data_IF_653647209360
#
_entry.id   IF_653647209360
#
_cell.length_a   1.000
_cell.length_b   1.000
_cell.length_c   1.000
_cell.angle_alpha   90.00
_cell.angle_beta   90.00
_cell.angle_gamma   90.00
#
_symmetry.space_group_name_H-M   'P 1'
#
loop_
_entity.id
_entity.type
_entity.pdbx_description
1 polymer ?
#
# COMPACT_ATOMS: atom_id res chain seq x y z
N UNK A 1 -48.56 7.78 33.25
CA UNK A 1 -47.89 8.67 33.19
C UNK A 1 -46.19 7.83 32.78
N UNK A 2 -45.76 8.00 31.87
CA UNK A 2 -44.40 7.36 31.64
C UNK A 2 -43.48 8.36 32.18
N UNK A 3 -42.52 8.04 33.00
CA UNK A 3 -41.01 8.30 33.42
C UNK A 3 -40.01 7.90 33.14
N UNK A 4 -39.40 9.03 32.08
CA UNK A 4 -38.02 8.50 31.16
C UNK A 4 -36.73 8.84 32.47
N UNK A 5 -35.87 7.45 32.63
CA UNK A 5 -34.89 7.32 32.61
C UNK A 5 -33.84 7.80 31.52
N UNK A 6 -32.75 8.34 31.64
CA UNK A 6 -31.98 9.40 30.93
C UNK A 6 -31.01 8.31 31.58
N UNK A 7 -30.13 7.42 30.22
CA UNK A 7 -28.70 7.23 30.57
C UNK A 7 -27.90 8.39 30.08
N UNK A 8 -27.00 8.84 31.07
CA UNK A 8 -25.97 9.38 30.89
C UNK A 8 -25.19 9.64 32.04
N UNK A 9 -24.88 8.81 32.84
CA UNK A 9 -23.26 9.24 33.59
C UNK A 9 -22.28 8.03 33.27
N UNK A 10 -20.79 8.52 33.28
CA UNK A 10 -19.44 7.31 33.11
C UNK A 10 -19.22 6.78 34.48
N UNK A 11 -18.48 5.79 34.78
CA UNK A 11 -18.47 5.46 35.90
C UNK A 11 -16.90 6.20 36.79
N UNK A 12 -17.05 6.23 38.28
CA UNK A 12 -15.81 6.72 39.13
C UNK A 12 -14.05 6.22 38.13
N UNK A 13 -13.35 6.95 38.51
CA UNK A 13 -11.76 6.30 38.09
C UNK A 13 -11.13 5.67 39.12
N UNK A 14 -10.43 4.69 39.32
CA UNK A 14 -9.71 3.59 40.15
C UNK A 14 -8.36 4.28 40.80
N UNK A 15 -8.13 4.03 42.34
CA UNK A 15 -7.03 4.53 42.62
C UNK A 15 -5.74 3.99 42.28
N UNK A 16 -4.76 4.56 42.29
CA UNK A 16 -3.45 4.82 41.92
C UNK A 16 -2.48 3.85 42.87
N UNK A 17 -2.26 2.75 42.45
CA UNK A 17 -1.49 1.85 43.09
C UNK A 17 -0.17 1.88 42.53
N UNK A 18 0.98 2.97 43.49
CA UNK A 18 2.31 3.02 43.07
C UNK A 18 3.31 1.94 44.07
N UNK A 19 4.12 1.09 43.16
CA UNK A 19 4.92 0.10 43.52
C UNK A 19 5.86 1.03 43.88
N UNK A 20 7.37 0.50 44.93
CA UNK A 20 7.86 1.40 45.95
C UNK A 20 9.59 0.55 44.60
N UNK A 21 10.44 1.87 44.91
CA UNK A 21 11.80 1.29 44.63
C UNK A 21 12.94 0.50 45.15
N UNK A 22 13.29 -0.39 44.53
CA UNK A 22 14.69 -1.23 45.00
C UNK A 22 15.52 -0.64 45.69
N UNK A 23 15.97 -1.19 47.15
CA UNK A 23 17.23 -1.12 48.09
C UNK A 23 18.37 -0.90 47.33
N UNK A 24 19.32 -0.14 47.19
CA UNK A 24 20.91 -0.54 46.91
C UNK A 24 21.56 -0.81 48.62
N UNK A 25 21.64 -2.14 48.29
CA UNK A 25 23.12 -2.64 48.88
C UNK A 25 24.57 -2.46 48.64
N UNK A 26 25.53 -1.75 49.58
CA UNK A 26 26.50 -1.74 49.09
C UNK A 26 27.71 -3.14 49.46
N UNK A 27 28.82 -3.01 48.38
CA UNK A 27 29.41 -4.12 48.94
C UNK A 27 30.56 -3.36 48.12
N UNK A 28 31.93 -4.06 49.13
CA UNK A 28 33.15 -2.65 48.67
C UNK A 28 34.16 -3.65 47.98
N UNK A 29 35.33 -2.32 47.73
CA UNK A 29 35.85 -2.60 46.52
C UNK A 29 37.21 -3.42 46.79
N UNK A 30 37.61 -3.86 45.71
CA UNK A 30 39.26 -4.14 45.53
C UNK A 30 39.49 -4.21 44.00
N UNK A 31 41.06 -3.90 44.39
CA UNK A 31 41.89 -3.31 43.23
C UNK A 31 42.50 -4.46 42.41
N UNK A 32 42.46 -4.63 41.16
CA UNK A 32 43.84 -4.58 41.09
C UNK A 32 44.06 -5.39 39.23
N UNK A 33 44.83 -4.40 38.10
CA UNK A 33 45.58 -5.24 37.12
C UNK A 33 44.18 -5.74 35.75
N UNK A 34 44.31 -5.60 34.49
CA UNK A 34 45.47 -4.81 33.57
C UNK A 34 44.74 -4.43 32.73
N UNK A 35 45.83 -3.75 31.87
CA UNK A 35 45.26 -3.06 30.50
C UNK A 35 45.14 -4.10 29.40
N UNK A 36 44.29 -4.10 28.60
CA UNK A 36 43.78 -4.64 27.32
C UNK A 36 43.17 -3.74 26.15
N UNK A 37 43.65 -2.74 25.30
CA UNK A 37 43.00 -1.84 24.49
C UNK A 37 42.30 -2.32 23.08
N UNK A 38 41.23 -3.76 23.05
CA UNK A 38 41.33 -4.45 21.71
C UNK A 38 39.58 -4.20 21.62
N UNK A 39 39.04 -3.99 23.16
CA UNK A 39 37.29 -4.74 23.00
C UNK A 39 36.59 -3.30 22.59
N UNK A 40 36.64 -2.40 22.28
CA UNK A 40 36.06 -1.09 21.75
C UNK A 40 35.33 -0.97 20.15
N UNK A 41 35.25 -2.38 19.59
CA UNK A 41 34.67 -2.19 18.01
C UNK A 41 33.77 -2.67 18.29
N UNK A 42 32.98 -3.26 18.58
CA UNK A 42 31.80 -4.02 18.67
C UNK A 42 30.57 -3.96 18.94
N UNK A 43 30.57 -2.57 19.72
CA UNK A 43 29.23 -1.68 19.99
C UNK A 43 29.38 -0.22 19.81
N UNK A 44 28.97 -0.24 18.60
CA UNK A 44 28.43 1.46 18.34
C UNK A 44 27.03 1.54 19.05
N UNK A 45 26.29 2.93 19.57
CA UNK A 45 25.60 2.85 20.54
C UNK A 45 24.89 3.19 19.09
N UNK A 46 23.19 2.90 19.11
CA UNK A 46 22.30 3.71 17.95
C UNK A 46 22.41 4.78 18.48
N UNK A 47 23.17 5.64 17.00
CA UNK A 47 22.22 7.21 17.34
C UNK A 47 21.35 7.39 16.76
N UNK A 48 20.66 8.21 17.45
CA UNK A 48 19.38 8.79 17.16
C UNK A 48 19.37 9.41 15.34
N UNK A 49 18.33 9.12 14.60
CA UNK A 49 18.75 9.95 13.57
C UNK A 49 18.77 11.07 14.20
N UNK A 50 19.78 12.25 13.35
CA UNK A 50 19.41 13.75 13.27
C UNK A 50 18.54 14.02 12.26
N UNK A 51 17.30 14.55 12.78
CA UNK A 51 16.27 15.18 12.13
C UNK A 51 17.12 16.02 10.87
N UNK A 52 16.43 15.99 9.79
CA UNK A 52 17.00 16.93 9.11
C UNK A 52 16.45 18.60 9.66
N UNK A 53 17.45 19.65 9.58
CA UNK A 53 17.33 20.57 10.23
C UNK A 53 16.79 21.63 8.81
N UNK A 54 15.53 22.87 9.10
CA UNK A 54 15.27 23.66 8.02
C UNK A 54 15.63 24.15 6.96
N UNK A 55 16.57 23.05 6.29
CA UNK A 55 17.33 23.75 4.47
C UNK A 55 16.48 23.66 3.69
N UNK A 56 16.45 24.52 2.44
CA UNK A 56 15.80 24.47 1.08
C UNK A 56 15.75 23.12 1.10
N UNK A 57 14.62 22.04 0.68
CA UNK A 57 15.15 21.05 -0.14
C UNK A 57 15.27 21.54 -1.84
N UNK A 58 16.62 20.84 -1.68
CA UNK A 58 17.59 20.97 -2.69
C UNK A 58 17.13 19.12 -3.53
N UNK A 59 16.35 19.20 -4.20
CA UNK A 59 16.42 18.32 -5.00
C UNK A 59 17.29 17.18 -5.03
N UNK A 60 17.41 15.84 -4.11
CA UNK A 60 18.96 15.38 -4.17
C UNK A 60 18.82 14.47 -5.35
N UNK A 61 19.93 14.60 -6.02
CA UNK A 61 20.48 14.63 -7.22
C UNK A 61 20.75 12.68 -6.77
N UNK A 62 20.30 12.38 -8.14
CA UNK A 62 20.00 10.73 -7.64
C UNK A 62 21.53 10.01 -8.12
N UNK A 63 22.39 9.75 -7.41
CA UNK A 63 23.85 9.33 -7.57
C UNK A 63 24.19 7.95 -7.96
N UNK A 64 22.79 7.16 -8.23
CA UNK A 64 22.82 5.68 -8.94
C UNK A 64 22.88 4.77 -7.39
N UNK A 65 24.14 5.06 -6.82
CA UNK A 65 25.13 3.85 -5.86
C UNK A 65 24.35 3.34 -4.64
N UNK A 66 22.51 4.12 -4.71
CA UNK A 66 21.83 3.42 -3.58
C UNK A 66 21.21 2.47 -4.12
N UNK A 67 21.79 1.11 -3.59
CA UNK A 67 20.48 -0.18 -4.22
C UNK A 67 19.20 0.63 -3.71
N UNK A 68 18.13 0.35 -4.52
CA UNK A 68 17.02 0.30 -4.28
C UNK A 68 16.56 -0.54 -4.18
N UNK A 69 15.63 -0.48 -2.63
CA UNK A 69 15.16 -1.94 -2.08
C UNK A 69 14.24 -2.39 -3.61
N UNK A 70 13.52 -3.57 -4.16
CA UNK A 70 12.32 -3.76 -4.72
C UNK A 70 11.48 -3.58 -4.02
N UNK A 71 10.08 -3.14 -4.56
CA UNK A 71 9.45 -2.59 -4.30
C UNK A 71 7.85 -3.30 -5.19
N UNK A 72 7.06 -3.91 -4.39
CA UNK A 72 6.31 -4.77 -5.05
C UNK A 72 5.40 -3.75 -5.48
N UNK A 73 4.72 -3.40 -6.82
CA UNK A 73 4.35 -2.90 -7.29
C UNK A 73 2.52 -2.73 -7.31
N UNK A 74 1.87 -2.18 -7.31
CA UNK A 74 0.07 -2.86 -7.32
C UNK A 74 0.26 -3.01 -8.61
N UNK A 75 -0.69 -3.91 -8.75
CA UNK A 75 -1.23 -4.80 -10.08
C UNK A 75 -2.37 -5.12 -10.13
N UNK A 76 -3.24 -4.95 -10.90
CA UNK A 76 -4.79 -4.94 -11.46
C UNK A 76 -4.52 -6.03 -12.38
N UNK A 77 -4.78 -7.50 -12.01
CA UNK A 77 -4.48 -8.47 -13.04
C UNK A 77 -6.00 -8.96 -13.72
N UNK A 78 -6.16 -8.94 -14.29
CA UNK A 78 -7.26 -9.59 -15.06
C UNK A 78 -7.22 -11.07 -15.90
N UNK A 79 -5.76 -11.87 -15.89
CA UNK A 79 -5.58 -12.84 -16.22
C UNK A 79 -6.28 -14.19 -15.09
N UNK A 80 -5.83 -13.67 -13.90
CA UNK A 80 -6.58 -14.82 -12.68
C UNK A 80 -8.19 -14.97 -12.68
N UNK A 81 -9.00 -13.92 -13.65
CA UNK A 81 -10.71 -13.73 -13.56
C UNK A 81 -10.65 -14.37 -15.58
N UNK A 82 -9.70 -14.39 -16.79
CA UNK A 82 -10.18 -14.63 -17.00
C UNK A 82 -10.08 -16.27 -17.05
N UNK A 83 -8.59 -16.71 -16.75
CA UNK A 83 -8.43 -18.40 -16.34
C UNK A 83 -9.44 -18.67 -15.27
N UNK A 84 -10.10 -18.60 -14.52
CA UNK A 84 -11.44 -18.75 -13.81
C UNK A 84 -12.68 -18.57 -14.81
N UNK A 85 -12.94 -18.01 -15.63
CA UNK A 85 -13.82 -18.04 -16.26
C UNK A 85 -13.90 -19.30 -17.39
N UNK A 86 -12.62 -19.40 -18.15
CA UNK A 86 -12.24 -20.75 -18.67
C UNK A 86 -12.72 -21.65 -17.77
N UNK A 87 -11.97 -21.83 -16.76
CA UNK A 87 -12.46 -23.44 -15.98
C UNK A 87 -14.02 -23.54 -15.75
N UNK A 88 -14.18 -22.58 -15.21
CA UNK A 88 -15.69 -22.63 -15.30
C UNK A 88 -16.68 -22.75 -16.10
N UNK A 89 -16.24 -22.05 -17.48
CA UNK A 89 -17.30 -22.63 -19.04
C UNK A 89 -17.63 -23.73 -19.56
N UNK A 90 -16.80 -25.17 -19.13
CA UNK A 90 -16.80 -25.92 -19.62
C UNK A 90 -18.03 -26.58 -18.73
N UNK A 91 -18.49 -26.24 -17.07
CA UNK A 91 -19.75 -26.90 -16.67
C UNK A 91 -21.17 -25.59 -16.53
N UNK A 92 -20.26 -24.53 -16.14
CA UNK A 92 -20.99 -23.52 -16.53
C UNK A 92 -22.29 -23.13 -17.66
N UNK A 93 -23.35 -23.75 -17.87
CA UNK A 93 -24.21 -23.60 -19.22
C UNK A 93 -24.83 -21.95 -19.10
N UNK A 94 -24.99 -21.51 -17.89
CA UNK A 94 -25.10 -20.55 -17.66
C UNK A 94 -25.27 -19.51 -16.15
N UNK A 95 -25.83 -18.35 -15.73
CA UNK A 95 -25.29 -17.71 -14.50
C UNK A 95 -25.89 -18.68 -13.31
N UNK A 96 -27.05 -19.71 -13.77
CA UNK A 96 -27.59 -20.09 -12.58
C UNK A 96 -27.16 -21.10 -11.90
N UNK A 97 -25.76 -21.92 -12.61
CA UNK A 97 -25.18 -22.88 -12.66
C UNK A 97 -24.15 -22.18 -12.12
N UNK A 98 -23.57 -20.83 -11.78
CA UNK A 98 -22.35 -20.14 -11.35
C UNK A 98 -22.67 -20.13 -9.82
N UNK A 99 -21.78 -20.42 -8.91
CA UNK A 99 -21.61 -20.29 -7.18
C UNK A 99 -21.70 -18.94 -7.24
N UNK A 100 -22.44 -18.29 -5.78
CA UNK A 100 -22.47 -17.00 -5.36
C UNK A 100 -21.25 -16.80 -5.07
N UNK A 101 -20.35 -15.83 -5.21
CA UNK A 101 -18.99 -15.29 -4.91
C UNK A 101 -19.58 -14.82 -3.32
N UNK A 102 -18.88 -15.20 -1.95
CA UNK A 102 -19.08 -14.82 -0.95
C UNK A 102 -17.99 -13.41 -0.53
N UNK A 103 -18.92 -12.52 0.07
CA UNK A 103 -18.14 -11.35 0.65
C UNK A 103 -16.92 -11.08 1.55
N UNK A 104 -16.22 -12.14 1.40
CA UNK A 104 -14.91 -11.88 2.10
C UNK A 104 -13.61 -12.85 1.01
N UNK A 105 -12.45 -12.25 1.29
CA UNK A 105 -11.15 -11.90 0.71
C UNK A 105 -10.68 -13.27 0.43
N UNK A 106 -10.74 -13.89 0.56
CA UNK A 106 -10.48 -15.82 0.90
C UNK A 106 -11.10 -16.25 -1.24
N UNK A 107 -12.07 -15.41 -1.24
CA UNK A 107 -12.62 -15.29 -2.69
C UNK A 107 -12.09 -14.81 -3.37
N UNK A 108 -11.63 -14.13 -3.90
CA UNK A 108 -10.98 -12.75 -4.63
C UNK A 108 -10.56 -13.90 -5.92
N UNK A 109 -10.12 -15.12 -5.90
CA UNK A 109 -9.50 -16.19 -6.51
C UNK A 109 -10.85 -16.66 -7.57
N UNK A 110 -12.02 -16.47 -6.74
CA UNK A 110 -13.50 -17.34 -7.58
C UNK A 110 -14.09 -16.27 -8.40
N UNK A 111 -13.14 -14.82 -8.36
CA UNK A 111 -14.16 -13.62 -9.39
C UNK A 111 -13.83 -14.03 -10.71
N UNK A 112 -14.71 -13.92 -11.36
CA UNK A 112 -14.86 -13.95 -13.25
C UNK A 112 -14.85 -12.68 -13.60
N UNK A 113 -14.34 -12.32 -14.68
CA UNK A 113 -14.79 -11.08 -15.59
C UNK A 113 -15.95 -10.58 -15.50
N UNK A 114 -16.41 -9.24 -15.91
CA UNK A 114 -17.70 -8.64 -16.24
C UNK A 114 -18.87 -9.85 -17.42
N UNK A 115 -17.89 -9.65 -18.87
CA UNK A 115 -18.82 -11.07 -19.70
C UNK A 115 -19.34 -12.57 -18.57
N UNK A 116 -18.60 -12.60 -17.85
CA UNK A 116 -19.50 -13.74 -17.23
C UNK A 116 -20.41 -13.40 -16.29
N UNK A 117 -20.86 -12.24 -16.26
CA UNK A 117 -22.10 -11.50 -15.09
C UNK A 117 -22.80 -10.95 -15.45
N UNK A 118 -23.41 -11.17 -17.21
CA UNK A 118 -24.06 -10.79 -17.86
C UNK A 118 -25.81 -10.31 -17.48
N UNK A 119 -25.59 -11.10 -16.38
CA UNK A 119 -27.74 -11.33 -15.38
C UNK A 119 -27.01 -10.43 -14.40
N UNK A 120 -25.68 -9.29 -13.63
CA UNK A 120 -25.71 -8.95 -12.41
C UNK A 120 -24.77 -7.72 -13.22
N UNK A 121 -24.79 -6.51 -13.25
CA UNK A 121 -23.93 -5.89 -13.87
C UNK A 121 -23.28 -4.82 -12.85
N UNK A 122 -23.56 -4.80 -11.61
CA UNK A 122 -23.11 -4.36 -10.56
C UNK A 122 -21.56 -4.51 -10.50
N UNK A 123 -21.51 -5.69 -10.96
CA UNK A 123 -19.48 -6.05 -10.66
C UNK A 123 -18.65 -4.99 -11.47
N UNK A 124 -19.05 -4.34 -12.57
CA UNK A 124 -18.37 -3.31 -13.09
C UNK A 124 -18.36 -2.15 -12.68
N UNK A 125 -19.16 -1.78 -11.74
CA UNK A 125 -18.90 -0.41 -10.67
C UNK A 125 -17.38 -0.41 -10.14
N UNK A 126 -16.99 0.31 -10.75
CA UNK A 126 -15.48 0.38 -10.23
C UNK A 126 -15.05 1.45 -8.96
N UNK A 127 -15.61 1.37 -7.85
CA UNK A 127 -15.23 2.38 -7.13
C UNK A 127 -14.45 2.13 -6.40
N UNK A 128 -13.33 1.20 -6.48
CA UNK A 128 -11.81 0.94 -5.79
C UNK A 128 -11.13 1.65 -6.61
N UNK A 129 -10.49 2.39 -5.54
CA UNK A 129 -9.22 3.51 -6.51
C UNK A 129 -7.89 2.83 -6.16
N UNK A 130 -7.52 2.74 -7.21
CA UNK A 130 -5.93 1.72 -7.42
C UNK A 130 -4.96 2.66 -7.54
N UNK A 131 -4.65 3.69 -8.16
CA UNK A 131 -3.55 4.40 -8.08
C UNK A 131 -3.88 6.13 -8.80
N UNK A 132 -3.03 6.32 -8.50
CA UNK A 132 -2.97 7.90 -9.16
C UNK A 132 -1.67 7.95 -9.90
N UNK A 133 -1.43 8.34 -11.25
CA UNK A 133 -0.35 8.05 -12.29
C UNK A 133 -0.15 9.78 -12.34
N UNK A 134 0.94 10.31 -12.43
CA UNK A 134 1.08 11.53 -12.98
C UNK A 134 2.41 11.61 -13.04
N UNK A 135 2.86 12.33 -14.51
CA UNK A 135 4.08 13.27 -15.12
C UNK A 135 4.52 13.77 -14.26
N UNK A 136 5.99 14.01 -14.02
CA UNK A 136 6.79 15.12 -13.66
C UNK A 136 6.16 16.59 -13.85
N UNK A 137 6.47 16.70 -15.08
CA UNK A 137 5.58 18.00 -15.63
C UNK A 137 3.84 17.98 -15.62
N UNK A 138 3.64 19.01 -15.14
CA UNK A 138 1.75 18.53 -14.84
C UNK A 138 0.87 19.22 -15.74
N UNK A 139 0.17 18.47 -16.48
CA UNK A 139 -0.51 19.49 -17.42
C UNK A 139 -1.34 18.89 -17.78
N UNK A 140 -2.88 19.55 -17.75
CA UNK A 140 -4.22 19.28 -17.91
C UNK A 140 -4.09 17.63 -18.77
N UNK A 141 -4.73 16.88 -18.61
CA UNK A 141 -5.33 15.97 -19.38
C UNK A 141 -6.98 16.10 -19.70
N UNK A 142 -6.81 15.67 -21.22
CA UNK A 142 -8.25 16.20 -22.16
C UNK A 142 -8.51 15.31 -22.48
N UNK A 143 -7.62 13.71 -22.75
CA UNK A 143 -8.07 12.64 -23.42
C UNK A 143 -7.57 10.76 -22.85
N UNK A 144 -8.12 10.10 -22.88
CA UNK A 144 -7.49 8.77 -22.09
C UNK A 144 -8.08 8.13 -23.30
N UNK A 145 -7.76 6.84 -23.95
CA UNK A 145 -7.67 5.80 -24.52
C UNK A 145 -6.91 4.79 -23.95
N UNK A 146 -7.87 3.41 -24.13
CA UNK A 146 -6.88 2.28 -24.16
C UNK A 146 -6.68 1.64 -25.38
N UNK A 147 -5.24 1.20 -25.31
CA UNK A 147 -4.61 0.13 -26.30
C UNK A 147 -6.15 -0.86 -26.26
N UNK A 148 -6.73 -1.23 -28.03
CA UNK A 148 -7.38 -2.50 -28.03
C UNK A 148 -7.06 -3.66 -27.22
N UNK A 149 -6.05 -4.07 -27.26
CA UNK A 149 -5.22 -5.05 -26.73
C UNK A 149 -5.15 -4.80 -24.93
N UNK A 150 -5.57 -3.65 -24.59
CA UNK A 150 -5.85 -3.45 -23.28
C UNK A 150 -4.17 -3.27 -22.88
N UNK A 151 -2.98 -3.46 -22.85
CA UNK A 151 -1.60 -3.64 -22.93
C UNK A 151 -1.65 -2.00 -22.24
N UNK A 152 -1.95 -1.02 -22.70
CA UNK A 152 -1.59 0.68 -22.61
C UNK A 152 -2.99 1.15 -22.35
N UNK A 153 -2.65 2.30 -21.23
CA UNK A 153 -3.54 3.28 -21.41
C UNK A 153 -3.13 4.95 -21.77
N UNK A 154 -3.32 5.40 -22.82
CA UNK A 154 -2.55 6.55 -23.55
C UNK A 154 -3.67 7.54 -22.91
N UNK A 155 -2.88 9.12 -22.73
CA UNK A 155 -3.78 10.19 -22.20
C UNK A 155 -3.08 11.23 -22.77
N UNK A 156 -3.62 12.08 -23.72
CA UNK A 156 -3.52 13.32 -24.27
C UNK A 156 -3.35 14.30 -23.34
N UNK A 157 -2.50 15.06 -23.19
CA UNK A 157 -2.42 16.46 -22.77
C UNK A 157 -2.41 17.44 -23.19
N UNK A 158 -2.22 18.70 -22.46
CA UNK A 158 -2.86 20.02 -23.25
C UNK A 158 -1.38 20.78 -23.92
N UNK A 159 -0.47 20.01 -23.57
CA UNK A 159 1.12 20.18 -24.04
C UNK A 159 1.04 19.88 -25.96
N UNK A 160 -0.30 18.82 -26.17
CA UNK A 160 0.55 17.96 -26.83
C UNK A 160 1.07 16.32 -27.02
N UNK A 161 1.43 16.44 -25.68
CA UNK A 161 1.51 15.15 -25.49
C UNK A 161 1.23 13.69 -25.00
N UNK A 162 1.59 12.69 -25.42
CA UNK A 162 0.83 11.62 -25.12
C UNK A 162 1.96 10.73 -24.33
N UNK A 163 1.15 10.19 -23.25
CA UNK A 163 1.78 9.80 -22.52
C UNK A 163 1.32 8.53 -22.10
N UNK A 164 1.99 7.52 -22.37
CA UNK A 164 1.59 5.76 -22.15
C UNK A 164 2.16 4.70 -21.09
N UNK A 165 1.13 4.44 -20.23
CA UNK A 165 1.08 3.96 -19.76
C UNK A 165 0.40 2.37 -19.24
N UNK A 166 1.74 1.48 -18.23
CA UNK A 166 1.24 0.31 -18.55
C UNK A 166 0.03 -0.37 -17.79
N UNK A 167 -0.63 -0.90 -18.37
CA UNK A 167 -2.11 -1.36 -18.70
C UNK A 167 -2.90 -1.97 -17.26
N UNK A 168 -1.89 -2.79 -16.35
CA UNK A 168 -1.38 -3.66 -15.22
C UNK A 168 -1.21 -3.05 -14.38
N UNK A 169 -0.54 -2.49 -14.31
CA UNK A 169 0.48 -1.81 -12.97
C UNK A 169 0.35 -0.11 -13.01
N UNK A 170 -0.10 0.44 -13.74
CA UNK A 170 -0.28 2.00 -14.23
C UNK A 170 1.05 2.91 -14.27
N UNK A 171 2.02 2.01 -14.63
CA UNK A 171 3.64 2.62 -14.35
C UNK A 171 3.94 3.22 -16.02
N UNK A 172 4.74 4.78 -15.58
CA UNK A 172 4.88 5.49 -16.49
C UNK A 172 5.71 4.48 -17.64
N UNK A 173 5.53 4.11 -19.10
CA UNK A 173 6.28 3.59 -19.72
C UNK A 173 6.99 4.39 -20.86
N UNK A 174 6.64 5.47 -21.36
CA UNK A 174 7.01 6.33 -22.34
C UNK A 174 6.41 7.65 -22.46
N UNK A 175 6.82 8.87 -23.21
CA UNK A 175 5.98 9.91 -23.74
C UNK A 175 6.39 9.82 -25.35
N UNK A 176 5.37 10.33 -26.01
CA UNK A 176 5.57 10.88 -27.28
C UNK A 176 5.20 12.61 -27.30
N UNK A 177 5.95 13.04 -27.85
CA UNK A 177 5.96 14.68 -28.45
C UNK A 177 5.65 14.47 -30.29
N UNK A 178 4.47 15.06 -30.36
CA UNK A 178 3.98 15.39 -32.10
C UNK A 178 4.34 16.95 -32.05
#
# INVERSE_FOLDING_TARGET
MMQTAQYSQPPPPIPNLSVPPPSTRHYPQRQYAERDPNRLRFFQPFRPFTRPGPGPITDAEFDGKRLRKSVMRKTVDYNSAIIKMLESRVWQRDFRDRRALQPDVMYYPDLQPPPSYADNPINSVTTRFVKTATNKMRCPIFCMAWTPEGRRLVTGASSGEFTLWNGLTFNFETILQV
#
